data_IF_789847505044
#
_entry.id   IF_789847505044
#
_cell.length_a   1.000
_cell.length_b   1.000
_cell.length_c   1.000
_cell.angle_alpha   90.00
_cell.angle_beta   90.00
_cell.angle_gamma   90.00
#
_symmetry.space_group_name_H-M   'P 1'
#
loop_
_entity.id
_entity.type
_entity.pdbx_description
1 polymer ?
#
# COMPACT_ATOMS: atom_id res chain seq x y z
N UNK A 1 -4.21 -15.40 -14.88
CA UNK A 1 -4.37 -15.13 -13.77
C UNK A 1 -5.13 -16.17 -13.29
N UNK A 2 -4.87 -16.71 -11.78
CA UNK A 2 -5.52 -17.75 -10.99
C UNK A 2 -7.07 -17.34 -10.71
N UNK A 3 -7.94 -17.89 -10.67
CA UNK A 3 -9.04 -17.64 -10.17
C UNK A 3 -9.44 -17.32 -8.94
N UNK A 4 -8.38 -18.32 -8.60
CA UNK A 4 -8.79 -18.71 -7.01
C UNK A 4 -7.45 -17.93 -6.50
N UNK A 5 -6.86 -16.96 -6.95
CA UNK A 5 -6.03 -15.87 -6.16
C UNK A 5 -7.28 -14.58 -6.53
N UNK A 6 -7.73 -14.56 -7.59
CA UNK A 6 -9.35 -13.64 -7.36
C UNK A 6 -9.98 -13.69 -6.31
N UNK A 7 -10.78 -15.03 -6.13
CA UNK A 7 -11.84 -14.98 -5.02
C UNK A 7 -10.57 -15.09 -3.46
N UNK A 8 -9.35 -15.55 -3.51
CA UNK A 8 -8.75 -15.32 -2.27
C UNK A 8 -8.41 -13.27 -1.72
N UNK A 9 -8.16 -13.00 -3.33
CA UNK A 9 -7.60 -11.48 -3.04
C UNK A 9 -9.38 -10.63 -2.19
N UNK A 10 -10.79 -11.01 -2.94
CA UNK A 10 -11.93 -10.72 -2.62
C UNK A 10 -12.77 -10.95 -1.49
N UNK A 11 -11.80 -12.38 -0.69
CA UNK A 11 -12.02 -12.54 0.50
C UNK A 11 -11.19 -12.21 2.11
N UNK A 12 -10.37 -10.66 1.56
CA UNK A 12 -9.62 -10.71 2.32
C UNK A 12 -10.73 -9.43 3.16
N UNK A 13 -10.45 -9.10 4.93
CA UNK A 13 -10.99 -8.08 5.55
C UNK A 13 -10.85 -6.71 5.13
N UNK A 14 -12.27 -6.20 4.33
CA UNK A 14 -12.08 -4.68 3.98
C UNK A 14 -12.30 -5.35 2.42
N UNK A 15 -11.82 -6.27 1.59
CA UNK A 15 -11.92 -6.06 0.23
C UNK A 15 -13.01 -6.12 -0.23
N UNK A 16 -13.13 -5.20 -1.60
CA UNK A 16 -14.39 -4.75 -2.65
C UNK A 16 -13.89 -6.03 -3.63
N UNK A 17 -14.81 -5.72 -5.02
CA UNK A 17 -14.53 -6.39 -6.22
C UNK A 17 -13.18 -6.04 -6.80
N UNK A 18 -12.96 -6.81 -7.31
CA UNK A 18 -11.46 -6.93 -8.65
C UNK A 18 -12.15 -5.78 -9.98
N UNK A 19 -11.68 -5.11 -10.49
CA UNK A 19 -12.13 -4.40 -11.62
C UNK A 19 -11.21 -4.52 -12.60
N UNK A 20 -11.23 -4.81 -13.78
CA UNK A 20 -10.38 -5.30 -14.99
C UNK A 20 -10.42 -3.79 -16.09
N UNK A 21 -9.25 -3.03 -15.77
CA UNK A 21 -8.78 -1.97 -16.36
C UNK A 21 -7.57 -2.03 -17.47
N UNK A 22 -7.40 -1.15 -17.79
CA UNK A 22 -6.52 -1.02 -18.75
C UNK A 22 -4.97 -1.75 -18.30
N UNK A 23 -4.50 -1.19 -17.12
CA UNK A 23 -3.03 -1.33 -16.33
C UNK A 23 -3.65 -2.35 -15.49
N UNK A 24 -4.39 -3.33 -15.33
CA UNK A 24 -4.63 -4.53 -14.47
C UNK A 24 -5.35 -4.68 -14.08
N UNK A 25 -5.90 -5.13 -12.93
CA UNK A 25 -6.96 -5.09 -11.85
C UNK A 25 -6.77 -3.90 -10.86
N UNK A 26 -7.92 -3.27 -10.61
CA UNK A 26 -7.71 -2.61 -9.73
C UNK A 26 -8.85 -3.00 -8.38
N UNK A 27 -8.46 -2.58 -6.97
CA UNK A 27 -9.93 -2.90 -6.01
C UNK A 27 -9.16 -1.69 -5.23
N UNK A 28 -10.59 -0.82 -5.18
CA UNK A 28 -10.87 0.09 -4.19
C UNK A 28 -11.33 -0.02 -2.68
N UNK A 29 -10.84 -0.22 -1.88
CA UNK A 29 -10.63 -0.92 -0.69
C UNK A 29 -10.56 0.15 -0.01
N UNK A 30 -11.06 1.19 0.88
CA UNK A 30 -10.60 2.03 1.61
C UNK A 30 -10.41 1.52 2.75
N UNK A 31 -11.19 0.34 3.37
CA UNK A 31 -10.60 -0.11 4.75
C UNK A 31 -10.14 -1.86 4.51
N UNK A 32 -9.44 -1.99 3.35
CA UNK A 32 -8.60 -2.75 3.34
C UNK A 32 -8.04 -3.33 3.93
N UNK A 33 -7.53 -4.68 4.78
CA UNK A 33 -6.51 -4.98 5.41
C UNK A 33 -5.08 -5.27 4.89
N UNK A 34 -4.08 -4.62 4.95
CA UNK A 34 -3.25 -4.37 3.73
C UNK A 34 -2.22 -5.38 4.76
N UNK A 35 -2.01 -5.73 5.59
CA UNK A 35 -1.38 -6.94 5.95
C UNK A 35 -1.30 -8.06 5.71
N UNK A 36 -3.05 -8.60 5.51
CA UNK A 36 -3.40 -9.72 4.90
C UNK A 36 -3.06 -9.98 3.80
N UNK A 37 -3.35 -8.60 3.04
CA UNK A 37 -2.69 -8.52 1.70
C UNK A 37 -1.68 -8.76 1.36
N UNK A 38 -0.44 -8.24 1.78
CA UNK A 38 0.72 -8.57 1.93
C UNK A 38 1.16 -10.00 2.02
N UNK A 39 0.44 -10.96 3.31
CA UNK A 39 0.75 -12.22 3.67
C UNK A 39 0.24 -12.97 1.97
N UNK A 40 -0.76 -12.56 1.62
CA UNK A 40 -1.30 -13.12 0.75
C UNK A 40 -0.31 -13.27 -0.31
N UNK A 41 -0.34 -11.97 -0.89
CA UNK A 41 0.97 -11.94 -2.02
C UNK A 41 2.37 -12.51 -1.84
N UNK A 42 2.82 -12.67 -0.97
CA UNK A 42 4.33 -13.27 -0.49
C UNK A 42 3.98 -14.84 -0.90
N UNK A 43 2.61 -15.13 -0.14
CA UNK A 43 2.17 -17.08 -0.44
C UNK A 43 2.18 -16.89 -1.81
N UNK A 44 1.52 -16.39 -2.62
CA UNK A 44 1.25 -16.29 -4.08
C UNK A 44 2.52 -15.70 -4.76
N UNK A 45 3.72 -15.39 -4.65
CA UNK A 45 5.08 -15.19 -4.84
C UNK A 45 4.49 -14.14 -6.10
N UNK A 46 3.82 -13.09 -5.49
CA UNK A 46 3.67 -11.84 -6.16
C UNK A 46 4.36 -10.51 -5.45
N UNK A 47 4.89 -10.16 -6.52
CA UNK A 47 5.84 -9.20 -5.86
C UNK A 47 5.09 -7.65 -5.33
N UNK A 48 5.36 -6.99 -4.60
CA UNK A 48 5.39 -5.45 -4.23
C UNK A 48 6.26 -4.16 -5.59
N UNK A 49 5.73 -4.13 -6.37
CA UNK A 49 6.31 -3.16 -7.52
C UNK A 49 7.16 -1.86 -6.46
N UNK A 50 5.65 -0.97 -6.08
CA UNK A 50 5.41 0.14 -5.80
C UNK A 50 4.43 0.55 -4.94
N UNK A 51 4.61 1.74 -4.49
CA UNK A 51 3.45 2.18 -3.95
C UNK A 51 3.23 3.66 -4.06
N UNK A 52 2.18 4.19 -4.20
CA UNK A 52 1.61 5.54 -4.77
C UNK A 52 0.85 6.19 -3.09
N UNK A 53 1.37 7.28 -3.17
CA UNK A 53 0.54 7.59 -2.15
C UNK A 53 -0.36 9.71 -2.64
N UNK A 54 -2.03 9.83 -2.34
CA UNK A 54 -1.95 10.95 -2.80
C UNK A 54 -2.66 11.50 -1.82
N UNK A 55 -2.69 12.65 -1.22
CA UNK A 55 -3.40 13.55 -0.46
C UNK A 55 -4.52 13.52 -0.14
N UNK A 56 -5.66 13.10 0.55
CA UNK A 56 -7.24 13.24 0.59
C UNK A 56 -7.35 14.47 1.45
N UNK A 57 -8.33 15.37 1.26
CA UNK A 57 -9.33 16.27 2.19
C UNK A 57 -9.05 15.50 3.71
N UNK A 58 -9.33 15.99 4.52
CA UNK A 58 -9.88 16.06 5.95
C UNK A 58 -8.07 15.14 6.68
N UNK A 59 -6.85 15.40 5.97
CA UNK A 59 -5.79 15.02 6.61
C UNK A 59 -5.30 13.63 6.22
N UNK A 60 -6.35 12.78 5.69
CA UNK A 60 -5.75 11.30 5.07
C UNK A 60 -5.02 11.46 3.74
N UNK A 61 -4.58 10.26 4.05
CA UNK A 61 -3.71 9.65 2.75
C UNK A 61 -4.40 8.67 2.11
N UNK A 62 -4.80 9.03 0.58
CA UNK A 62 -4.74 7.46 -0.05
C UNK A 62 -3.27 6.69 -0.22
N UNK A 63 -3.32 5.61 -0.12
CA UNK A 63 -1.99 4.76 -0.64
C UNK A 63 -2.77 3.57 -1.80
N UNK A 64 -1.80 3.62 -2.57
CA UNK A 64 -1.97 2.32 -3.76
C UNK A 64 -0.93 1.49 -3.49
N UNK A 65 -1.66 0.00 -3.72
CA UNK A 65 -0.07 -0.86 -3.55
C UNK A 65 -0.60 -1.49 -4.76
N UNK A 66 0.81 -1.78 -5.71
CA UNK A 66 1.37 -2.21 -6.63
C UNK A 66 1.81 -3.42 -6.69
N UNK A 67 1.62 -4.45 -7.00
CA UNK A 67 1.62 -5.69 -7.39
C UNK A 67 1.70 -5.88 -8.73
N UNK A 68 2.88 -6.96 -9.29
CA UNK A 68 2.86 -7.89 -10.35
C UNK A 68 3.55 -9.02 -10.35
N UNK A 69 3.22 -10.15 -10.95
CA UNK A 69 3.26 -11.22 -11.51
C UNK A 69 3.36 -11.70 -13.03
N UNK A 70 4.50 -12.24 -13.85
CA UNK A 70 4.09 -12.38 -14.95
C UNK A 70 3.22 -11.77 -16.12
N UNK A 71 3.46 -10.65 -15.80
CA UNK A 71 3.02 -9.79 -17.15
C UNK A 71 1.88 -8.88 -16.39
N UNK A 72 0.97 -9.73 -15.32
CA UNK A 72 -0.14 -9.08 -14.66
C UNK A 72 0.29 -7.96 -12.98
N UNK A 73 -0.23 -7.21 -13.82
CA UNK A 73 -0.91 -6.04 -12.43
C UNK A 73 -1.90 -6.03 -11.49
N UNK A 74 -1.55 -5.70 -10.27
CA UNK A 74 -2.57 -5.29 -9.24
C UNK A 74 -2.56 -4.36 -8.49
N UNK A 75 -3.95 -3.76 -8.60
CA UNK A 75 -3.97 -2.10 -7.59
C UNK A 75 -4.60 -2.25 -6.69
N UNK A 76 -4.37 -1.73 -5.71
CA UNK A 76 -5.34 -1.83 -4.48
C UNK A 76 -5.40 -0.37 -3.63
N UNK A 77 -6.38 0.45 -4.01
CA UNK A 77 -6.42 1.60 -2.71
C UNK A 77 -6.98 1.50 -1.56
N UNK A 78 -6.03 2.30 -0.84
CA UNK A 78 -6.84 1.74 0.77
C UNK A 78 -6.54 3.80 1.37
N UNK A 79 -7.29 3.53 2.54
CA UNK A 79 -7.49 5.15 3.20
C UNK A 79 -6.85 4.72 4.43
N UNK A 80 -6.30 5.81 4.78
CA UNK A 80 -5.38 5.60 6.05
C UNK A 80 -6.85 6.12 6.82
N UNK A 81 -6.40 5.84 8.32
CA UNK A 81 -6.98 6.35 9.41
C UNK A 81 -6.41 7.20 10.64
N UNK A 82 -6.68 8.48 10.63
CA UNK A 82 -5.87 9.16 11.72
C UNK A 82 -4.37 9.34 10.80
N UNK A 83 -4.40 9.47 9.36
CA UNK A 83 -2.88 9.35 8.61
C UNK A 83 -2.01 8.47 8.88
N UNK A 84 -2.46 6.78 9.55
CA UNK A 84 -1.83 5.50 9.83
C UNK A 84 -2.62 4.51 9.32
N UNK A 85 -1.38 3.42 9.07
CA UNK A 85 -1.51 2.19 8.37
C UNK A 85 -0.49 1.41 8.49
N UNK A 86 -1.41 0.16 8.98
CA UNK A 86 0.06 -0.71 9.41
C UNK A 86 1.14 -0.94 8.53
N UNK A 87 2.27 -1.05 8.82
CA UNK A 87 3.46 -1.11 8.30
C UNK A 87 3.05 -2.67 7.67
N UNK A 88 3.43 -3.07 6.49
CA UNK A 88 3.86 -3.97 5.94
C UNK A 88 4.96 -4.38 5.51
N UNK A 89 6.03 -3.55 5.70
CA UNK A 89 7.90 -4.40 5.58
C UNK A 89 7.70 -5.41 6.77
N UNK A 90 7.36 -5.66 7.95
CA UNK A 90 8.29 -7.07 8.43
C UNK A 90 7.53 -7.97 7.46
N UNK A 91 6.33 -8.34 6.27
CA UNK A 91 5.88 -9.29 5.48
C UNK A 91 6.78 -9.20 4.42
N UNK A 92 7.14 -7.35 4.28
CA UNK A 92 7.61 -7.39 2.82
C UNK A 92 8.35 -6.74 2.80
N UNK A 93 9.70 -6.93 2.71
CA UNK A 93 10.76 -6.11 2.93
C UNK A 93 11.02 -4.78 2.11
N UNK A 94 10.82 -5.12 0.61
CA UNK A 94 10.74 -3.99 -0.58
C UNK A 94 10.25 -2.99 0.23
N UNK A 95 8.93 -3.18 0.98
CA UNK A 95 8.43 -1.87 1.06
C UNK A 95 9.06 -0.85 1.74
N UNK A 96 9.89 -1.39 2.67
CA UNK A 96 11.22 -0.40 3.82
C UNK A 96 10.75 0.69 3.38
N UNK A 97 11.78 0.70 2.26
CA UNK A 97 12.32 2.31 1.63
C UNK A 97 10.88 3.03 1.19
N UNK A 98 9.79 2.39 0.86
CA UNK A 98 8.88 2.88 -0.21
C UNK A 98 7.77 3.77 1.04
N UNK A 99 7.72 2.89 2.02
CA UNK A 99 6.82 3.40 3.40
C UNK A 99 7.49 4.73 3.61
N UNK A 100 9.00 4.68 3.99
CA UNK A 100 9.80 5.75 4.60
C UNK A 100 9.57 6.94 3.52
N UNK A 101 9.55 6.43 2.57
CA UNK A 101 9.60 8.10 1.38
C UNK A 101 8.51 8.56 1.64
N UNK A 102 7.08 7.62 1.71
CA UNK A 102 5.77 8.30 1.42
C UNK A 102 5.49 8.91 2.98
N UNK A 103 5.95 8.37 4.25
CA UNK A 103 6.04 9.03 5.60
C UNK A 103 6.60 10.43 5.49
N UNK A 104 7.67 10.37 4.93
CA UNK A 104 8.19 11.96 4.91
C UNK A 104 7.59 12.61 3.87
N UNK A 105 6.89 12.62 2.81
CA UNK A 105 5.99 12.59 1.73
C UNK A 105 4.39 13.46 2.37
N UNK A 106 4.54 12.83 3.54
CA UNK A 106 2.52 12.89 3.50
C UNK A 106 2.44 12.96 4.53
N UNK A 107 3.30 12.96 5.48
CA UNK A 107 3.05 12.33 6.98
C UNK A 107 2.49 11.11 7.28
N UNK A 108 2.60 10.11 6.87
CA UNK A 108 1.76 9.03 7.50
C UNK A 108 2.48 8.15 8.23
N UNK A 109 2.18 7.68 9.26
CA UNK A 109 2.26 7.09 10.52
C UNK A 109 2.23 5.60 9.62
N UNK A 110 3.41 4.41 9.32
CA UNK A 110 3.31 3.27 9.32
C UNK A 110 3.75 2.45 10.65
N UNK A 111 2.67 2.02 11.19
CA UNK A 111 2.69 1.31 12.39
C UNK A 111 3.19 0.08 12.41
N UNK A 112 4.16 -0.04 13.27
CA UNK A 112 5.29 -1.31 12.87
C UNK A 112 6.27 -1.25 12.07
N UNK A 113 6.82 -0.14 11.26
CA UNK A 113 7.60 -0.25 10.57
C UNK A 113 9.16 -0.23 11.68
N UNK A 114 10.10 -1.29 11.01
CA UNK A 114 11.36 -1.75 11.35
C UNK A 114 12.24 -0.54 11.89
N UNK A 115 12.11 0.71 10.83
CA UNK A 115 12.89 1.79 10.77
C UNK A 115 12.34 2.61 10.09
N UNK A 116 12.04 3.17 10.97
CA UNK A 116 11.20 4.78 10.92
C UNK A 116 11.59 6.02 10.48
N UNK A 117 12.74 5.79 10.48
CA UNK A 117 13.65 7.25 10.51
C UNK A 117 13.49 8.04 8.54
N UNK A 118 13.33 9.44 8.96
CA UNK A 118 13.31 9.75 7.79
C UNK A 118 14.58 9.25 6.67
N UNK A 119 13.92 9.55 5.58
CA UNK A 119 14.92 8.76 4.39
C UNK A 119 15.76 9.61 3.55
N UNK A 120 14.67 10.91 2.39
CA UNK A 120 14.89 12.27 1.74
C UNK A 120 14.60 13.26 2.19
N UNK A 121 14.04 13.47 3.31
CA UNK A 121 13.58 14.73 3.50
C UNK A 121 14.73 15.59 4.35
N UNK A 122 14.50 16.78 3.66
CA UNK A 122 15.77 17.91 3.79
C UNK A 122 15.40 18.35 5.23
N UNK A 123 16.57 18.40 6.27
CA UNK A 123 16.82 18.31 7.73
C UNK A 123 15.37 19.78 8.17
N UNK A 124 15.65 20.48 6.86
CA UNK A 124 14.37 21.96 7.53
C UNK A 124 12.84 21.53 7.15
N UNK A 125 12.90 20.82 6.47
CA UNK A 125 11.32 20.24 6.31
C UNK A 125 10.52 19.25 7.25
N UNK A 126 9.12 19.80 7.58
CA UNK A 126 8.39 18.46 8.63
C UNK A 126 7.84 17.68 7.49
N UNK A 127 7.45 16.52 7.96
CA UNK A 127 7.07 15.34 7.40
C UNK A 127 5.70 15.75 6.45
N UNK A 128 5.27 15.50 5.69
CA UNK A 128 4.24 15.79 4.79
C UNK A 128 4.02 17.01 3.84
N UNK A 129 5.59 17.41 3.69
CA UNK A 129 5.40 18.47 2.48
C UNK A 129 5.05 18.27 0.77
N UNK A 130 4.43 17.27 0.74
CA UNK A 130 3.56 17.23 -0.23
C UNK A 130 2.45 17.38 -0.31
N UNK A 131 1.84 17.59 1.33
CA UNK A 131 0.62 17.39 1.08
C UNK A 131 -0.23 18.94 0.55
#
# INVERSE_FOLDING_TARGET
>A
MSETLVTLLQALPGATVLESRADGLWMDAPGLDVTALAVLMLQEETRLSTMTGIALDGGETQIIYHYAKGGQAWHFRVNTRQNSLPSITPVTAAAGWIEREIADQYAVTFIGHPDPRPLVRPTQLAPGYFR
#
